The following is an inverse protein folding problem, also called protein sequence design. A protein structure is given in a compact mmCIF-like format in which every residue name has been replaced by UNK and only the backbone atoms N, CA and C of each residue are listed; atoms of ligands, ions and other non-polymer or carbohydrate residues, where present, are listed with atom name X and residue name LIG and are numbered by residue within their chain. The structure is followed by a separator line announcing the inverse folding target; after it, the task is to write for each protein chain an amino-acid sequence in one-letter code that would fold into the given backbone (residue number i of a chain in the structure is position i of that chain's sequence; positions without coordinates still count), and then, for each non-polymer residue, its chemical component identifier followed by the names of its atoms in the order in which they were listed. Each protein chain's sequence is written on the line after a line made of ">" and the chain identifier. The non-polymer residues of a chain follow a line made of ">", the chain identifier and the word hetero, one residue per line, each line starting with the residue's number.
data_IF_324971839638
#
_entry.id   IF_324971839638
#
_cell.length_a   1.000
_cell.length_b   1.000
_cell.length_c   1.000
_cell.angle_alpha   90.00
_cell.angle_beta   90.00
_cell.angle_gamma   90.00
#
_symmetry.space_group_name_H-M   'P 1'
#
loop_
_entity.id
_entity.type
_entity.pdbx_description
1 polymer ?
#
# COMPACT_ATOMS: atom_id res chain seq x y z
N UNK A 1 28.69 5.98 -71.44
CA UNK A 1 28.16 5.25 -70.37
C UNK A 1 28.04 5.48 -69.17
N UNK A 2 27.17 5.83 -68.48
CA UNK A 2 27.38 6.44 -67.29
C UNK A 2 26.20 5.83 -66.63
N UNK A 3 26.43 4.46 -65.42
CA UNK A 3 25.87 3.79 -64.82
C UNK A 3 25.70 4.25 -62.97
N UNK A 4 24.93 5.45 -63.20
CA UNK A 4 24.56 5.81 -61.78
C UNK A 4 23.72 4.79 -60.74
N UNK A 5 25.12 4.21 -59.84
CA UNK A 5 24.35 3.31 -58.62
C UNK A 5 23.67 3.88 -57.78
N UNK A 6 22.29 3.72 -56.97
CA UNK A 6 21.63 4.06 -56.23
C UNK A 6 21.71 3.26 -55.12
N UNK A 7 21.94 3.91 -53.59
CA UNK A 7 22.42 3.05 -52.98
C UNK A 7 21.46 3.15 -52.14
N UNK A 8 20.24 2.34 -51.22
CA UNK A 8 19.32 2.59 -51.26
C UNK A 8 19.60 2.58 -49.62
N UNK A 9 20.37 3.49 -48.56
CA UNK A 9 20.24 3.14 -47.02
C UNK A 9 19.16 2.84 -46.76
N UNK A 10 19.29 1.70 -46.20
CA UNK A 10 18.23 0.88 -44.85
C UNK A 10 18.19 1.53 -43.80
N UNK A 11 17.15 2.66 -43.55
CA UNK A 11 17.18 3.35 -41.88
C UNK A 11 16.42 2.77 -41.07
N UNK A 12 16.79 1.54 -40.39
CA UNK A 12 16.46 0.71 -39.42
C UNK A 12 15.98 1.44 -38.05
N UNK A 13 15.19 2.10 -37.94
CA UNK A 13 14.81 2.72 -36.80
C UNK A 13 14.78 1.34 -35.65
N UNK A 14 15.08 1.93 -34.44
CA UNK A 14 15.42 1.26 -33.31
C UNK A 14 14.22 1.05 -32.92
N UNK A 15 13.29 0.57 -32.69
CA UNK A 15 11.82 -0.05 -32.22
C UNK A 15 12.09 0.13 -30.23
N UNK A 16 11.95 1.10 -29.76
CA UNK A 16 11.73 1.52 -28.89
C UNK A 16 11.07 1.18 -27.61
N UNK A 17 11.09 -0.27 -27.63
CA UNK A 17 9.93 -1.58 -26.35
C UNK A 17 9.72 -0.06 -25.29
N UNK A 18 8.93 0.25 -25.06
CA UNK A 18 8.68 1.61 -23.78
C UNK A 18 8.47 0.50 -22.78
N UNK A 19 8.83 -0.08 -22.03
CA UNK A 19 8.48 0.05 -20.79
C UNK A 19 7.32 0.22 -19.87
N UNK A 20 6.25 0.58 -20.32
CA UNK A 20 5.41 0.87 -19.28
C UNK A 20 5.37 0.78 -18.08
N UNK A 21 6.13 1.39 -17.23
CA UNK A 21 6.51 2.33 -15.76
C UNK A 21 4.97 2.47 -15.51
N UNK A 22 3.69 2.02 -15.42
CA UNK A 22 2.43 2.34 -14.63
C UNK A 22 3.56 3.61 -13.54
N UNK A 23 3.21 4.67 -13.86
CA UNK A 23 3.20 5.59 -12.53
C UNK A 23 1.99 5.68 -11.68
N UNK A 24 2.45 5.26 -10.33
CA UNK A 24 1.36 5.51 -9.67
C UNK A 24 0.64 6.86 -9.28
N UNK A 25 -0.74 7.04 -9.91
CA UNK A 25 -1.87 7.75 -9.37
C UNK A 25 -1.93 8.45 -8.28
N UNK A 26 -1.38 7.94 -7.03
CA UNK A 26 -1.22 8.16 -5.76
C UNK A 26 -0.24 8.23 -4.93
N UNK A 27 -0.39 7.39 -3.78
CA UNK A 27 0.79 7.81 -2.32
C UNK A 27 0.95 5.92 -2.31
N UNK A 28 1.98 5.94 -2.93
CA UNK A 28 2.75 4.38 -2.57
C UNK A 28 3.90 3.96 -0.98
N UNK A 29 3.74 4.24 -0.16
CA UNK A 29 4.31 4.04 0.90
C UNK A 29 5.03 2.79 1.62
N UNK A 30 6.03 2.50 2.07
CA UNK A 30 7.02 1.88 2.63
C UNK A 30 7.09 2.08 3.56
N UNK A 31 6.43 1.52 4.98
CA UNK A 31 6.31 2.45 5.97
C UNK A 31 7.31 1.57 6.67
N UNK A 32 7.97 2.70 7.43
CA UNK A 32 9.31 2.34 8.63
C UNK A 32 10.46 2.35 7.81
N UNK A 33 10.48 2.76 6.33
CA UNK A 33 11.54 2.73 5.39
C UNK A 33 12.68 3.68 5.28
N UNK A 34 12.34 4.67 6.64
CA UNK A 34 12.79 5.68 6.55
C UNK A 34 14.40 5.67 7.50
N UNK A 35 14.59 5.19 8.27
CA UNK A 35 15.00 4.51 8.79
C UNK A 35 16.41 3.50 7.93
N UNK A 36 15.99 2.99 6.89
CA UNK A 36 16.47 1.95 5.92
C UNK A 36 17.57 2.81 5.19
N UNK A 37 18.77 2.49 4.69
CA UNK A 37 19.52 3.05 4.20
C UNK A 37 18.66 3.00 2.06
N UNK A 38 17.69 2.36 1.77
CA UNK A 38 17.04 1.63 1.04
C UNK A 38 16.22 3.09 0.60
N UNK A 39 15.70 4.08 1.43
CA UNK A 39 14.83 5.34 1.86
C UNK A 39 13.01 4.65 1.04
N UNK A 40 13.02 3.44 0.77
CA UNK A 40 11.63 2.62 0.21
C UNK A 40 12.13 1.48 -0.56
N UNK A 41 11.06 1.06 -1.68
CA UNK A 41 11.17 -0.34 -1.98
C UNK A 41 10.65 -0.06 -3.53
N UNK A 42 11.01 -0.88 -3.97
CA UNK A 42 10.41 -1.05 -5.21
C UNK A 42 10.04 -2.65 -5.69
N UNK A 43 8.25 -2.78 -5.84
CA UNK A 43 7.87 -4.27 -5.58
C UNK A 43 6.62 -4.09 -7.17
N UNK A 44 6.91 -5.23 -7.64
CA UNK A 44 6.25 -5.58 -8.77
C UNK A 44 6.37 -4.42 -9.84
N UNK A 45 7.59 -3.82 -10.27
CA UNK A 45 7.62 -2.37 -10.80
C UNK A 45 7.21 -0.94 -10.37
N UNK A 46 6.66 -0.99 -9.13
CA UNK A 46 6.29 -0.39 -8.58
C UNK A 46 6.89 0.36 -7.57
N UNK A 47 7.37 1.58 -7.53
CA UNK A 47 8.21 3.01 -6.72
C UNK A 47 7.80 3.19 -5.06
N UNK A 48 7.66 2.41 -4.06
CA UNK A 48 7.48 2.96 -3.11
C UNK A 48 7.89 3.67 -1.77
N UNK A 49 7.74 4.60 -1.34
CA UNK A 49 8.68 5.72 -0.76
C UNK A 49 8.32 5.65 0.61
N UNK A 50 9.30 6.40 1.07
CA UNK A 50 9.56 5.92 2.61
C UNK A 50 8.18 6.77 3.30
N UNK A 51 7.43 6.03 4.16
CA UNK A 51 6.31 7.07 4.83
C UNK A 51 6.62 8.44 5.76
N UNK A 52 8.10 8.65 5.95
CA UNK A 52 8.07 9.98 6.55
C UNK A 52 7.73 11.08 5.55
N UNK A 53 7.26 11.99 6.32
CA UNK A 53 6.14 13.60 6.33
C UNK A 53 4.58 13.23 6.39
N UNK A 54 4.34 11.87 6.48
CA UNK A 54 2.85 11.72 6.51
C UNK A 54 2.09 11.17 7.41
N UNK A 55 3.35 10.86 8.62
CA UNK A 55 2.90 10.39 10.05
C UNK A 55 4.23 10.91 10.68
N UNK A 56 4.09 11.07 11.94
CA UNK A 56 5.05 11.59 12.65
C UNK A 56 5.11 11.27 13.98
N UNK A 57 4.59 9.92 14.43
CA UNK A 57 4.58 9.33 15.54
C UNK A 57 4.92 7.29 15.18
N UNK A 58 5.26 6.91 16.36
CA UNK A 58 5.41 5.43 15.89
C UNK A 58 7.28 5.23 15.84
N UNK A 59 7.27 4.22 16.26
CA UNK A 59 8.90 3.36 15.79
C UNK A 59 9.14 2.74 14.38
N UNK A 60 10.62 2.28 14.31
CA UNK A 60 10.57 1.83 13.06
C UNK A 60 11.49 0.42 13.06
N UNK A 61 11.14 -0.72 12.35
CA UNK A 61 11.92 -1.32 12.56
C UNK A 61 12.14 -2.80 10.64
N UNK A 62 13.31 -2.83 11.19
CA UNK A 62 13.66 -3.81 9.66
C UNK A 62 13.70 -4.95 10.08
N UNK A 63 13.02 -6.02 9.62
CA UNK A 63 12.80 -7.98 9.69
C UNK A 63 13.85 -8.68 9.50
N UNK A 64 14.34 -9.55 10.27
CA UNK A 64 16.07 -10.54 9.73
C UNK A 64 15.56 -11.24 8.83
N UNK A 65 14.22 -11.56 8.57
CA UNK A 65 13.75 -12.83 7.39
C UNK A 65 14.58 -12.24 6.30
N UNK A 66 14.70 -13.19 5.71
CA UNK A 66 15.42 -13.41 3.99
C UNK A 66 14.41 -13.14 3.24
N UNK A 67 14.64 -12.48 2.14
CA UNK A 67 13.37 -13.35 0.62
C UNK A 67 12.17 -12.90 0.97
N UNK A 68 11.99 -11.86 1.99
CA UNK A 68 10.69 -10.87 1.83
C UNK A 68 10.64 -10.14 0.85
N UNK A 69 9.22 -9.86 0.31
CA UNK A 69 8.51 -8.94 -0.65
C UNK A 69 9.17 -7.57 0.35
N UNK A 70 9.87 -6.80 -0.67
CA UNK A 70 10.93 -5.49 -0.18
C UNK A 70 9.53 -4.39 0.33
N UNK A 71 8.45 -4.23 0.57
CA UNK A 71 7.36 -3.61 1.09
C UNK A 71 7.39 -4.28 2.17
N UNK A 72 7.29 -5.54 2.39
CA UNK A 72 7.40 -6.24 4.08
C UNK A 72 8.51 -6.18 4.74
N UNK A 73 9.66 -5.74 4.52
CA UNK A 73 11.01 -6.19 5.33
C UNK A 73 11.30 -4.59 6.40
N UNK A 74 10.47 -3.73 5.84
CA UNK A 74 10.28 -2.91 7.17
C UNK A 74 8.45 -2.71 7.55
N UNK A 75 8.92 -1.92 8.68
CA UNK A 75 7.16 -1.83 9.52
C UNK A 75 7.50 -0.62 10.37
N UNK A 76 6.57 0.10 10.60
CA UNK A 76 6.46 1.56 11.27
C UNK A 76 5.16 0.57 12.66
N UNK A 77 5.66 0.85 13.71
CA UNK A 77 4.85 0.15 14.92
C UNK A 77 4.73 1.24 15.45
N UNK A 78 3.37 1.21 16.55
CA UNK A 78 3.10 2.42 17.61
C UNK A 78 2.27 1.81 19.15
N UNK A 79 3.82 1.94 19.85
CA UNK A 79 3.86 1.49 21.25
C UNK A 79 3.80 2.46 22.23
N UNK A 80 3.06 3.58 22.00
CA UNK A 80 2.41 4.00 23.07
C UNK A 80 0.77 4.14 23.55
N UNK A 81 0.97 2.92 24.40
CA UNK A 81 -0.56 2.64 25.05
C UNK A 81 -1.82 4.07 25.27
N UNK A 82 -1.02 5.37 25.82
CA UNK A 82 -2.02 6.56 25.83
C UNK A 82 -2.39 7.07 25.29
N UNK A 83 -1.77 7.04 23.68
CA UNK A 83 -2.26 7.03 22.68
C UNK A 83 -3.78 6.20 22.17
N UNK A 84 -4.54 6.38 22.00
CA UNK A 84 -5.73 5.84 20.63
C UNK A 84 -5.82 5.24 19.86
N UNK A 85 -5.14 6.33 19.12
CA UNK A 85 -5.04 6.01 17.20
C UNK A 85 -3.59 6.91 17.05
N UNK A 86 -3.55 6.59 15.95
CA UNK A 86 -2.08 6.66 15.19
C UNK A 86 -2.49 6.84 13.71
N UNK A 87 -2.34 8.08 12.98
CA UNK A 87 -3.40 8.47 11.71
C UNK A 87 -1.86 8.98 10.95
N UNK A 88 -2.21 8.65 9.81
CA UNK A 88 -1.40 9.45 8.15
C UNK A 88 -2.04 10.33 7.85
N UNK A 89 -1.60 11.29 7.33
CA UNK A 89 -2.39 12.13 6.63
C UNK A 89 -1.66 12.43 5.12
N UNK A 90 -2.52 11.74 4.98
CA UNK A 90 -2.59 11.70 2.91
C UNK A 90 -2.93 12.74 2.01
N UNK A 91 -1.70 13.84 1.42
CA UNK A 91 -2.73 14.50 0.61
C UNK A 91 -3.33 14.63 -0.49
N UNK A 92 -4.65 14.33 -0.53
CA UNK A 92 -5.77 14.35 -1.25
C UNK A 92 -6.60 15.25 -2.21
N UNK A 93 -7.33 14.92 -3.48
CA UNK A 93 -7.97 15.43 -4.73
C UNK A 93 -9.93 15.47 -3.41
N UNK A 94 -9.91 16.90 -2.79
CA UNK A 94 -11.22 16.24 -2.23
C UNK A 94 -12.07 16.52 -3.59
N UNK A 95 -13.19 15.59 -3.15
CA UNK A 95 -13.84 15.21 -4.24
C UNK A 95 -13.60 14.05 -5.14
N UNK A 96 -12.19 13.54 -4.90
CA UNK A 96 -11.98 12.21 -6.20
C UNK A 96 -12.29 11.09 -4.78
N UNK A 97 -11.94 9.73 -5.81
CA UNK A 97 -12.45 8.84 -5.17
C UNK A 97 -11.26 8.25 -5.33
N UNK A 98 -10.70 7.14 -3.87
CA UNK A 98 -9.68 6.82 -3.89
C UNK A 98 -9.85 5.19 -2.99
N UNK A 99 -8.75 4.13 -3.59
CA UNK A 99 -8.31 2.98 -3.07
C UNK A 99 -7.70 3.05 -2.18
N UNK A 100 -7.94 2.86 -0.36
CA UNK A 100 -7.00 2.81 0.61
C UNK A 100 -7.03 1.29 0.73
N UNK A 101 -5.46 0.61 1.08
CA UNK A 101 -4.98 -0.74 1.08
C UNK A 101 -3.76 -0.57 2.12
N UNK A 102 -4.25 -1.07 2.90
CA UNK A 102 -2.86 -1.06 4.37
C UNK A 102 -2.75 -2.56 3.84
N UNK A 103 -1.27 -3.40 4.43
CA UNK A 103 -0.45 -4.16 4.11
C UNK A 103 0.03 -4.50 5.51
N UNK A 104 0.05 -5.57 6.29
CA UNK A 104 0.60 -5.88 7.78
C UNK A 104 1.05 -7.39 7.77
N UNK A 105 2.46 -7.53 7.50
CA UNK A 105 3.53 -8.48 8.16
C UNK A 105 3.91 -8.15 9.43
N UNK A 106 3.31 -9.16 10.02
CA UNK A 106 4.08 -8.93 11.44
C UNK A 106 5.67 -9.59 12.09
N UNK A 107 5.83 -10.42 11.30
CA UNK A 107 7.16 -11.39 11.32
C UNK A 107 7.59 -11.46 12.65
N UNK A 108 6.82 -11.62 13.87
CA UNK A 108 7.50 -11.30 14.73
C UNK A 108 8.24 -10.19 15.76
N UNK A 109 8.05 -9.34 15.51
CA UNK A 109 9.04 -8.30 15.30
C UNK A 109 9.24 -7.80 16.86
N UNK A 110 8.39 -7.71 17.25
CA UNK A 110 8.42 -7.09 18.70
C UNK A 110 8.50 -8.41 19.54
N UNK A 111 8.86 -9.72 18.96
CA UNK A 111 9.20 -11.24 20.07
C UNK A 111 7.99 -11.39 20.84
N UNK A 112 6.92 -10.97 20.68
CA UNK A 112 5.37 -11.90 21.07
C UNK A 112 5.30 -12.70 20.63
N UNK A 113 4.35 -13.60 21.30
CA UNK A 113 3.78 -15.13 20.57
C UNK A 113 2.94 -14.42 19.30
N UNK A 114 2.03 -13.89 20.16
CA UNK A 114 1.01 -13.52 18.98
C UNK A 114 0.99 -11.67 18.24
N UNK A 115 0.75 -11.74 17.02
CA UNK A 115 0.68 -10.62 16.77
C UNK A 115 -1.13 -9.46 17.24
N UNK A 116 -0.95 -7.78 17.70
CA UNK A 116 -1.71 -6.90 18.29
C UNK A 116 -3.03 -7.65 17.14
N UNK A 117 -4.12 -7.51 17.85
CA UNK A 117 -5.28 -7.06 17.10
C UNK A 117 -5.64 -5.47 17.52
N UNK A 118 -6.77 -5.04 16.27
CA UNK A 118 -6.72 -2.97 16.40
C UNK A 118 -7.68 -2.63 15.44
N UNK A 119 -7.63 -1.81 15.90
CA UNK A 119 -8.75 -0.95 14.69
C UNK A 119 -8.21 -0.43 13.75
N UNK A 120 -8.36 -0.51 12.17
CA UNK A 120 -8.30 0.44 11.10
C UNK A 120 -9.35 1.47 10.70
N UNK A 121 -9.16 2.73 10.45
CA UNK A 121 -9.82 3.88 10.61
C UNK A 121 -9.72 4.77 9.31
N UNK A 122 -10.86 5.39 8.41
CA UNK A 122 -10.12 6.28 7.43
C UNK A 122 -11.36 7.53 8.07
N UNK A 123 -10.98 8.63 7.46
CA UNK A 123 -11.35 10.28 8.03
C UNK A 123 -12.48 10.00 8.92
N UNK A 124 -12.15 9.38 10.17
CA UNK A 124 -12.40 8.99 11.60
C UNK A 124 -13.61 8.05 11.29
N UNK A 125 -14.51 7.44 10.04
CA UNK A 125 -15.07 6.32 10.27
C UNK A 125 -14.38 4.69 10.23
N UNK A 126 -14.53 3.81 11.17
CA UNK A 126 -13.90 2.88 11.97
C UNK A 126 -14.69 1.80 10.29
N UNK A 127 -13.55 1.34 9.71
CA UNK A 127 -13.65 0.48 8.60
C UNK A 127 -13.32 -1.11 8.83
N UNK A 128 -12.40 -1.06 9.52
CA UNK A 128 -12.18 -2.66 9.91
C UNK A 128 -11.54 -2.66 11.13
N UNK A 129 -11.65 -3.95 11.60
CA UNK A 129 -10.55 -4.86 12.40
C UNK A 129 -9.38 -5.68 11.77
N UNK A 130 -8.35 -4.99 12.34
CA UNK A 130 -6.89 -5.88 11.63
C UNK A 130 -6.75 -6.87 12.97
N UNK A 131 -6.67 -8.19 12.61
CA UNK A 131 -6.14 -9.26 12.71
C UNK A 131 -5.34 -10.15 11.99
N UNK A 132 -4.18 -10.48 12.23
CA UNK A 132 -3.11 -11.42 11.27
C UNK A 132 -2.57 -12.47 12.06
N UNK A 133 -2.99 -12.89 12.79
CA UNK A 133 -2.95 -13.61 13.89
C UNK A 133 -2.97 -15.30 12.62
N UNK A 134 -3.80 -15.56 11.68
CA UNK A 134 -3.80 -17.04 11.20
C UNK A 134 -2.89 -16.55 10.20
N UNK A 135 -2.38 -15.43 9.21
CA UNK A 135 -1.43 -14.78 8.59
C UNK A 135 -0.30 -15.18 8.93
N UNK A 136 -0.16 -14.77 10.39
CA UNK A 136 1.32 -15.00 10.59
C UNK A 136 1.70 -16.03 11.25
N UNK A 137 0.75 -17.13 11.56
CA UNK A 137 1.30 -18.90 11.71
C UNK A 137 1.27 -19.22 10.17
N UNK A 138 0.74 -18.75 9.39
CA UNK A 138 1.48 -19.31 7.70
C UNK A 138 2.35 -18.54 6.92
N UNK A 139 3.14 -17.56 7.74
CA UNK A 139 4.10 -16.51 7.41
C UNK A 139 3.77 -15.74 6.33
N UNK A 140 2.36 -15.31 6.10
CA UNK A 140 1.72 -14.80 5.40
C UNK A 140 1.56 -13.32 5.52
N UNK A 141 1.37 -12.41 4.92
CA UNK A 141 0.92 -11.10 5.18
C UNK A 141 -0.88 -10.77 4.72
N UNK A 142 -1.34 -10.14 5.54
CA UNK A 142 -2.98 -9.75 5.60
C UNK A 142 -2.69 -8.32 4.91
N UNK A 143 -3.97 -8.12 3.91
CA UNK A 143 -4.01 -6.65 3.58
C UNK A 143 -5.73 -6.53 3.38
N UNK A 144 -5.79 -4.92 3.62
CA UNK A 144 -7.37 -4.91 3.75
C UNK A 144 -7.52 -3.76 2.95
N UNK A 145 -8.43 -3.72 1.89
CA UNK A 145 -8.92 -2.25 1.03
C UNK A 145 -10.01 -1.45 1.40
N UNK A 146 -10.24 -0.42 1.22
CA UNK A 146 -11.28 0.16 1.14
C UNK A 146 -11.33 1.28 0.17
N UNK A 147 -12.78 1.52 -0.69
CA UNK A 147 -12.47 2.49 -1.45
C UNK A 147 -13.60 3.70 -1.06
N UNK A 148 -13.19 5.16 -0.80
CA UNK A 148 -13.79 6.08 0.12
C UNK A 148 -13.82 7.49 -1.12
N UNK A 149 -14.38 8.58 -0.73
CA UNK A 149 -14.79 9.54 -1.19
C UNK A 149 -14.02 10.53 0.06
N UNK A 150 -12.94 11.20 -0.80
CA UNK A 150 -11.99 12.66 -0.05
C UNK A 150 -12.60 13.21 0.29
N UNK A 151 -13.52 14.01 1.41
CA UNK A 151 -14.49 14.82 1.91
C UNK A 151 -13.62 16.18 2.12
N UNK A 152 -12.29 16.27 1.94
CA UNK A 152 -11.06 17.23 2.11
C UNK A 152 -9.56 16.93 1.52
N UNK A 153 -9.15 17.72 1.98
CA UNK A 153 -7.81 18.21 1.11
C UNK A 153 -6.69 16.65 1.33
N UNK A 154 -6.79 16.55 2.53
CA UNK A 154 -6.35 15.30 3.27
C UNK A 154 -7.18 14.39 3.69
N UNK A 155 -6.72 12.72 3.17
CA UNK A 155 -7.37 12.04 3.73
C UNK A 155 -6.42 11.17 5.38
N UNK A 156 -7.29 10.71 6.00
CA UNK A 156 -6.69 10.55 7.31
C UNK A 156 -6.96 8.96 7.40
N UNK A 157 -5.87 8.09 7.40
CA UNK A 157 -5.98 6.83 7.63
C UNK A 157 -5.03 6.29 9.33
N UNK A 158 -5.61 5.83 10.22
CA UNK A 158 -5.53 5.55 11.62
C UNK A 158 -5.57 4.47 12.15
N UNK A 159 -4.39 4.03 12.47
CA UNK A 159 -4.78 2.93 13.03
C UNK A 159 -4.80 3.14 14.80
N UNK A 160 -5.69 2.41 15.25
CA UNK A 160 -6.40 2.34 16.59
C UNK A 160 -6.42 1.25 17.81
N UNK A 161 -6.22 1.30 19.16
CA UNK A 161 -5.89 0.44 19.95
C UNK A 161 -7.18 0.40 20.07
N UNK A 162 -8.04 -1.13 20.24
CA UNK A 162 -9.11 -1.04 20.91
C UNK A 162 -9.05 -2.19 22.34
N UNK A 163 -10.12 -2.79 22.53
CA UNK A 163 -9.77 -3.61 23.75
C UNK A 163 -9.16 -5.07 23.73
N UNK A 164 -9.28 -5.23 22.57
CA UNK A 164 -8.13 -6.60 21.97
C UNK A 164 -6.94 -6.24 22.34
N UNK A 165 -6.58 -5.05 21.98
CA UNK A 165 -4.98 -4.78 21.64
C UNK A 165 -4.07 -4.92 22.83
N UNK A 166 -3.35 -5.95 22.32
CA UNK A 166 -2.23 -6.80 23.79
C UNK A 166 -0.89 -6.01 23.54
N UNK A 167 -0.04 -5.62 22.04
CA UNK A 167 1.18 -5.30 22.16
C UNK A 167 0.76 -4.16 20.58
N UNK A 168 1.88 -3.84 20.23
CA UNK A 168 1.50 -2.34 19.49
C UNK A 168 1.06 -2.42 18.11
N UNK A 169 -0.16 -1.83 17.67
CA UNK A 169 -0.39 -1.47 16.21
C UNK A 169 0.74 -1.53 15.20
N UNK A 170 0.69 -2.00 14.36
CA UNK A 170 1.56 -1.65 13.10
C UNK A 170 1.02 -1.97 11.53
N UNK A 171 2.04 -1.32 11.13
CA UNK A 171 1.65 -1.44 9.35
C UNK A 171 3.19 -1.75 8.46
N UNK A 172 3.22 -2.38 7.62
CA UNK A 172 3.95 -2.91 6.77
C UNK A 172 4.13 -1.89 5.44
N UNK A 173 2.70 -1.81 4.78
CA UNK A 173 2.94 -0.36 3.39
C UNK A 173 1.53 0.10 4.06
N UNK A 174 0.95 1.41 3.28
CA UNK A 174 0.06 2.23 3.15
C UNK A 174 0.06 2.52 1.29
N UNK A 175 -1.38 2.06 0.89
CA UNK A 175 -1.29 2.92 -0.47
C UNK A 175 -2.80 3.91 -0.62
N UNK A 176 -2.62 4.66 -1.24
CA UNK A 176 -3.83 5.43 -1.49
C UNK A 176 -3.88 5.92 -2.74
N UNK A 177 -4.63 5.25 -3.96
CA UNK A 177 -4.67 5.60 -5.25
C UNK A 177 -5.52 6.02 -5.60
N UNK A 178 -5.75 7.05 -6.27
CA UNK A 178 -6.81 7.43 -7.27
C UNK A 178 -7.03 6.63 -8.19
N UNK A 179 -8.71 6.94 -7.98
CA UNK A 179 -9.85 6.03 -9.14
C UNK A 179 -10.39 6.88 -9.83
N UNK A 180 -10.41 6.26 -11.03
CA UNK A 180 -11.25 7.02 -11.67
C UNK A 180 -12.94 7.00 -11.84
N UNK A 181 -13.50 8.10 -12.16
CA UNK A 181 -14.58 8.31 -11.64
C UNK A 181 -16.05 7.25 -11.80
N UNK A 182 -15.54 6.89 -13.12
CA UNK A 182 -16.40 6.31 -13.76
C UNK A 182 -16.73 4.64 -13.21
N UNK A 183 -15.26 3.80 -11.97
CA UNK A 183 -15.93 2.90 -11.10
C UNK A 183 -16.56 3.21 -10.36
N UNK A 184 -16.87 1.84 -9.82
CA UNK A 184 -18.49 2.05 -8.98
C UNK A 184 -18.93 3.16 -8.61
N UNK A 185 -19.87 3.46 -10.01
CA UNK A 185 -20.36 4.57 -10.06
C UNK A 185 -22.13 4.61 -9.65
N UNK A 186 -22.40 3.32 -9.35
CA UNK A 186 -23.57 2.62 -8.05
C UNK A 186 -23.87 3.61 -7.00
N UNK A 187 -22.17 3.70 -6.55
CA UNK A 187 -22.05 3.86 -5.08
C UNK A 187 -22.51 5.48 -4.73
N UNK A 188 -22.95 5.86 -3.96
CA UNK A 188 -23.48 7.17 -3.59
C UNK A 188 -22.19 7.27 -2.08
N UNK A 189 -21.23 7.72 -2.76
CA UNK A 189 -20.04 7.59 -1.79
C UNK A 189 -20.02 8.88 -0.92
N UNK A 190 -20.84 9.54 -1.38
CA UNK A 190 -21.20 10.71 0.12
C UNK A 190 -21.75 9.96 1.41
N UNK A 191 -22.13 8.82 1.45
CA UNK A 191 -23.00 8.44 2.45
C UNK A 191 -21.87 6.96 2.71
N UNK A 192 -21.53 6.09 1.50
CA UNK A 192 -21.29 4.86 2.07
C UNK A 192 -19.59 4.77 1.55
N UNK A 193 -19.05 3.63 1.97
CA UNK A 193 -17.70 3.28 1.04
C UNK A 193 -17.97 1.82 1.21
N UNK A 194 -17.16 1.25 0.19
CA UNK A 194 -16.71 0.43 -0.20
C UNK A 194 -15.81 -0.97 -0.06
N UNK A 195 -15.81 -1.32 1.22
CA UNK A 195 -14.45 -2.78 1.27
C UNK A 195 -14.91 -3.68 0.71
N UNK A 196 -13.30 -4.18 0.18
CA UNK A 196 -13.39 -5.18 -0.46
C UNK A 196 -13.44 -6.89 0.57
N UNK A 197 -14.80 -7.33 -0.02
CA UNK A 197 -14.73 -8.71 0.57
C UNK A 197 -13.72 -9.78 -0.24
N UNK A 198 -14.08 -10.00 -1.25
CA UNK A 198 -13.17 -10.92 -2.26
C UNK A 198 -12.53 -10.24 -3.45
N UNK A 199 -11.72 -10.60 -4.52
CA UNK A 199 -11.09 -10.20 -5.94
C UNK A 199 -10.79 -11.38 -6.38
N UNK A 200 -11.88 -11.87 -7.35
CA UNK A 200 -10.98 -13.40 -7.79
C UNK A 200 -11.03 -12.81 -9.27
N UNK A 201 -10.43 -13.31 -10.49
CA UNK A 201 -10.11 -13.52 -11.49
C UNK A 201 -10.60 -14.85 -12.31
N UNK A 202 -11.18 -14.57 -12.78
CA UNK A 202 -11.97 -15.74 -13.63
C UNK A 202 -11.21 -15.98 -15.25
N UNK A 203 -10.80 -17.04 -15.66
CA UNK A 203 -10.24 -17.87 -16.70
C UNK A 203 -9.12 -17.24 -17.02
N UNK A 204 -7.92 -17.02 -16.16
CA UNK A 204 -6.78 -16.76 -16.44
C UNK A 204 -5.89 -17.73 -16.60
N UNK A 205 -5.11 -17.95 -17.54
CA UNK A 205 -3.97 -19.93 -17.30
C UNK A 205 -2.94 -19.18 -16.85
N UNK A 206 -2.62 -17.81 -16.09
CA UNK A 206 -1.46 -17.27 -15.80
C UNK A 206 -1.45 -17.48 -13.82
N UNK A 207 0.03 -17.38 -13.78
CA UNK A 207 0.64 -17.61 -12.49
C UNK A 207 0.20 -16.25 -11.64
N UNK A 208 -0.58 -16.47 -10.54
CA UNK A 208 -1.15 -15.48 -9.80
C UNK A 208 -0.11 -14.58 -9.06
N UNK A 209 0.59 -13.81 -9.10
CA UNK A 209 1.69 -13.27 -8.14
C UNK A 209 0.75 -12.10 -7.27
N UNK A 210 1.31 -13.10 -6.09
CA UNK A 210 0.49 -12.38 -4.89
C UNK A 210 1.36 -12.42 -3.74
#
# INVERSE_FOLDING_TARGET
>A
MSLSIFLLRLVTIPVLLVLSQTTPTGYLLDCGAGGSSRGGATESGLRYVTDEGFITTGNITELEQKDLVPILATLRYFPDSSARKFCYSIPVIKGAKYLVKTTYYYGGFDGGEKPPVFDQIVDGTKWGVVDTTDDYVNGLSSYYEIVVLAMAKSLSVCLARNQNTKSSPFISALEVEYLEDSLYNATDFNKYALRTVARSSFGGDGELIG
#
